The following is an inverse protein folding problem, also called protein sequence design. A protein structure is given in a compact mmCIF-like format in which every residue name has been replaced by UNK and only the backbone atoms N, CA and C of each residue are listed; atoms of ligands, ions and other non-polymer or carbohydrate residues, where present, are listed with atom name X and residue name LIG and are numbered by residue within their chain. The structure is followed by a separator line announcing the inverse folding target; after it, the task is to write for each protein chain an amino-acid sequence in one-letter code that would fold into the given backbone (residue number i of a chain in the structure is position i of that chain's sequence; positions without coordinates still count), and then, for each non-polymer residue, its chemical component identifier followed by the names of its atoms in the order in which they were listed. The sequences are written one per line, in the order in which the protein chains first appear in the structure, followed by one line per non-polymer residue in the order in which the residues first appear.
data_IF_524668768021
#
_entry.id   IF_524668768021
#
_cell.length_a   1.000
_cell.length_b   1.000
_cell.length_c   1.000
_cell.angle_alpha   90.00
_cell.angle_beta   90.00
_cell.angle_gamma   90.00
#
_symmetry.space_group_name_H-M   'P 1'
#
loop_
_entity.id
_entity.type
_entity.pdbx_description
1 polymer ?
#
# COMPACT_ATOMS: atom_id res chain seq x y z
N UNK A 1 35.84 0.44 32.73
CA UNK A 1 35.40 0.45 31.47
C UNK A 1 34.00 1.61 31.29
N UNK A 2 34.79 3.20 31.15
CA UNK A 2 33.78 4.59 31.14
C UNK A 2 33.97 4.81 30.64
N UNK A 3 34.10 5.40 29.29
CA UNK A 3 33.95 6.67 28.13
C UNK A 3 33.17 7.58 27.32
N UNK A 4 32.29 6.79 27.36
CA UNK A 4 31.39 7.19 26.45
C UNK A 4 30.25 7.65 25.80
N UNK A 5 29.79 8.40 27.16
CA UNK A 5 28.21 9.42 27.59
C UNK A 5 28.69 10.50 27.87
N UNK A 6 29.96 11.17 28.19
CA UNK A 6 30.45 12.65 28.48
C UNK A 6 30.07 13.79 27.35
N UNK A 7 29.21 13.32 26.49
CA UNK A 7 28.27 14.20 25.42
C UNK A 7 26.84 13.56 25.14
N UNK A 8 25.92 12.94 25.74
CA UNK A 8 25.08 12.62 25.66
C UNK A 8 24.04 13.59 25.72
N UNK A 9 22.81 13.82 24.68
CA UNK A 9 21.74 14.79 24.90
C UNK A 9 20.74 14.33 24.94
N UNK A 10 19.64 14.51 26.03
CA UNK A 10 18.42 14.08 26.05
C UNK A 10 17.59 15.53 26.13
N UNK A 11 16.46 15.45 25.36
CA UNK A 11 15.59 16.81 24.48
C UNK A 11 14.59 16.42 25.13
N UNK A 12 13.56 17.18 25.93
CA UNK A 12 12.19 17.34 26.32
C UNK A 12 11.41 18.03 25.61
N UNK A 13 10.17 17.54 25.64
CA UNK A 13 8.90 17.80 24.38
C UNK A 13 9.27 18.68 23.21
N UNK A 14 9.62 17.53 22.44
CA UNK A 14 9.95 17.79 21.46
C UNK A 14 11.52 18.72 21.04
N UNK A 15 12.15 18.34 22.23
CA UNK A 15 13.38 19.56 22.05
C UNK A 15 13.35 20.91 22.45
N UNK A 16 12.47 21.42 22.73
CA UNK A 16 12.14 22.60 23.22
C UNK A 16 13.00 23.04 24.69
N UNK A 17 13.12 21.48 25.42
CA UNK A 17 14.14 21.72 26.63
C UNK A 17 15.53 20.88 26.24
N UNK A 18 16.91 21.11 26.42
CA UNK A 18 17.69 20.48 26.11
C UNK A 18 18.97 20.28 27.08
N UNK A 19 19.03 18.69 27.32
CA UNK A 19 19.74 18.76 28.78
C UNK A 19 20.81 17.49 28.24
N UNK A 20 21.50 18.17 28.91
CA UNK A 20 23.34 17.66 28.97
C UNK A 20 23.44 16.75 29.87
N UNK A 21 24.14 15.09 29.49
CA UNK A 21 24.06 14.53 30.53
C UNK A 21 25.31 14.48 31.03
N UNK A 22 25.53 14.50 32.28
CA UNK A 22 26.66 14.90 33.32
C UNK A 22 27.53 13.61 33.83
N UNK A 23 26.42 12.37 34.62
CA UNK A 23 26.55 12.22 35.72
C UNK A 23 25.99 10.38 35.19
N UNK A 24 25.24 9.82 35.75
CA UNK A 24 24.48 8.11 35.35
C UNK A 24 25.17 7.58 36.62
N UNK A 25 23.96 7.50 37.78
CA UNK A 25 23.58 6.57 38.57
C UNK A 25 22.78 5.33 38.39
N UNK A 26 23.64 4.05 38.37
CA UNK A 26 23.20 2.65 37.75
C UNK A 26 22.35 2.04 39.28
N UNK A 27 22.30 2.56 40.68
CA UNK A 27 22.30 1.65 41.08
C UNK A 27 20.92 2.44 42.15
N UNK A 28 20.27 3.97 41.74
CA UNK A 28 19.54 4.60 42.29
C UNK A 28 18.76 4.80 41.00
N UNK A 29 18.92 4.63 39.42
CA UNK A 29 18.35 4.88 37.78
C UNK A 29 18.00 6.14 38.04
N UNK A 30 19.49 7.32 38.24
CA UNK A 30 18.98 8.42 38.41
C UNK A 30 20.05 9.42 37.46
N UNK A 31 19.68 10.31 36.59
CA UNK A 31 20.95 10.95 35.82
C UNK A 31 20.67 12.04 35.70
N UNK A 32 21.87 12.61 36.28
CA UNK A 32 22.37 13.85 36.55
C UNK A 32 22.24 14.72 35.48
N UNK A 33 22.16 15.56 34.92
CA UNK A 33 22.11 16.22 34.04
C UNK A 33 22.13 18.15 34.07
N UNK A 34 22.72 18.76 33.18
CA UNK A 34 22.49 20.13 33.09
C UNK A 34 21.81 20.67 32.22
N UNK A 35 20.71 21.55 32.71
CA UNK A 35 19.81 22.20 31.46
C UNK A 35 20.51 23.48 30.71
N UNK A 36 20.78 23.58 29.56
CA UNK A 36 21.37 23.86 28.63
C UNK A 36 20.10 25.24 28.13
N UNK A 37 19.05 24.94 28.55
CA UNK A 37 18.13 26.14 27.87
C UNK A 37 16.93 26.24 29.21
N UNK A 38 16.08 27.39 29.36
CA UNK A 38 14.98 27.24 30.23
C UNK A 38 13.90 27.11 29.47
N UNK A 39 12.93 26.72 29.68
CA UNK A 39 11.48 26.55 29.45
C UNK A 39 10.60 25.94 30.43
N UNK A 40 9.06 25.97 30.20
CA UNK A 40 8.58 25.70 30.91
C UNK A 40 8.13 23.77 30.94
N UNK A 41 8.28 23.14 31.55
CA UNK A 41 8.13 21.80 31.27
C UNK A 41 6.40 21.16 31.83
N UNK A 42 5.73 20.76 31.02
CA UNK A 42 4.09 20.32 31.21
C UNK A 42 4.65 19.32 31.74
N UNK A 43 3.62 18.45 32.18
CA UNK A 43 2.46 17.03 32.37
C UNK A 43 3.17 16.09 30.99
N UNK A 44 3.65 14.82 31.26
CA UNK A 44 3.45 13.99 30.29
C UNK A 44 4.17 14.50 29.26
N UNK A 45 5.60 15.03 29.00
CA UNK A 45 6.24 15.54 27.97
C UNK A 45 6.84 14.15 27.64
N UNK A 46 7.50 13.86 26.02
CA UNK A 46 8.16 13.28 25.61
C UNK A 46 9.12 13.28 26.10
N UNK A 47 10.36 12.32 25.73
CA UNK A 47 11.75 12.83 25.78
C UNK A 47 12.27 11.96 24.81
N UNK A 48 13.34 12.68 23.81
CA UNK A 48 13.62 11.99 23.23
C UNK A 48 15.81 12.06 23.20
N UNK A 49 16.23 10.53 22.88
CA UNK A 49 18.00 10.25 23.01
C UNK A 49 18.37 9.96 21.78
N UNK A 50 18.82 11.22 21.12
CA UNK A 50 20.00 11.02 19.95
C UNK A 50 20.65 10.39 19.66
N UNK A 51 21.03 9.63 19.20
CA UNK A 51 22.33 8.82 18.77
C UNK A 51 22.15 7.40 20.26
N UNK A 52 21.23 7.90 20.89
CA UNK A 52 21.11 6.32 21.96
C UNK A 52 20.00 5.40 21.25
N UNK A 53 20.69 4.11 21.51
CA UNK A 53 19.89 2.71 20.86
C UNK A 53 19.19 2.60 22.37
N UNK A 54 17.68 2.87 22.23
CA UNK A 54 16.51 2.66 23.25
C UNK A 54 16.02 0.60 22.71
N UNK A 55 15.98 -0.07 23.54
CA UNK A 55 15.63 -1.40 23.51
C UNK A 55 14.64 -1.54 24.35
N UNK A 56 13.36 -0.66 23.63
CA UNK A 56 12.12 -0.95 24.29
C UNK A 56 11.64 -1.74 23.09
N UNK A 57 10.42 -2.47 23.49
CA UNK A 57 9.68 -3.19 22.29
C UNK A 57 8.68 -2.85 21.54
N UNK A 58 8.97 -2.92 20.10
CA UNK A 58 8.07 -2.45 19.72
C UNK A 58 6.39 -2.17 19.36
N UNK A 59 5.84 -3.10 20.44
CA UNK A 59 4.48 -3.11 20.71
C UNK A 59 4.61 -2.97 22.08
N UNK A 60 3.36 -2.10 23.05
CA UNK A 60 3.15 -2.42 23.98
C UNK A 60 2.07 -3.13 24.00
N UNK A 61 2.14 -3.59 25.67
CA UNK A 61 0.49 -4.60 25.95
C UNK A 61 -0.64 -4.10 25.33
N UNK A 62 -0.51 -2.44 25.60
CA UNK A 62 -1.68 -2.16 25.06
C UNK A 62 -1.72 -1.93 23.82
N UNK A 63 -0.42 -1.32 22.71
CA UNK A 63 -0.94 -1.90 21.37
C UNK A 63 -1.48 -3.41 20.51
N UNK A 64 -1.10 -4.19 21.49
CA UNK A 64 -1.61 -5.71 21.22
C UNK A 64 -3.64 -5.69 21.47
N UNK A 65 -3.68 -5.14 22.69
CA UNK A 65 -5.04 -4.48 23.02
C UNK A 65 -5.82 -4.05 22.20
N UNK A 66 -5.20 -2.71 22.23
CA UNK A 66 -5.95 -2.02 20.79
C UNK A 66 -6.19 -2.57 19.38
N UNK A 67 -5.28 -3.35 18.98
CA UNK A 67 -5.11 -4.41 18.17
C UNK A 67 -6.01 -5.47 17.94
N UNK A 68 -6.10 -6.19 18.97
CA UNK A 68 -6.45 -7.45 19.04
C UNK A 68 -8.16 -7.11 19.68
N UNK A 69 -8.15 -6.65 19.75
CA UNK A 69 -9.44 -6.30 21.04
C UNK A 69 -10.82 -4.78 20.48
N UNK A 70 -9.84 -4.30 20.10
CA UNK A 70 -10.53 -2.89 19.52
C UNK A 70 -10.12 -3.35 17.55
N UNK A 71 -9.08 -2.72 17.15
CA UNK A 71 -9.32 -2.82 15.67
C UNK A 71 -9.99 -4.30 14.48
N UNK A 72 -9.11 -5.17 15.12
CA UNK A 72 -9.73 -6.20 14.75
C UNK A 72 -11.17 -6.74 14.33
N UNK A 73 -12.11 -6.56 15.44
CA UNK A 73 -13.54 -6.67 15.84
C UNK A 73 -14.46 -5.42 14.48
N UNK A 74 -13.17 -4.27 14.82
CA UNK A 74 -14.01 -2.88 14.36
C UNK A 74 -13.46 -2.93 12.51
N UNK A 75 -12.86 -3.75 11.49
CA UNK A 75 -12.20 -4.09 10.89
C UNK A 75 -11.41 -3.05 9.88
N UNK A 76 -10.57 -2.36 10.65
CA UNK A 76 -9.64 -1.11 10.27
C UNK A 76 -8.83 -1.57 9.23
N UNK A 77 -8.75 -0.39 8.41
CA UNK A 77 -7.88 -1.23 6.65
C UNK A 77 -6.54 -0.90 7.09
N UNK A 78 -5.84 -0.09 8.27
CA UNK A 78 -4.44 0.00 8.36
C UNK A 78 -4.07 0.21 9.56
N UNK A 79 -2.66 -0.02 9.82
CA UNK A 79 -2.46 0.43 10.75
C UNK A 79 -1.35 0.90 10.66
N UNK A 80 -0.63 1.87 11.41
CA UNK A 80 0.60 3.00 11.47
C UNK A 80 1.78 2.36 12.58
N UNK A 81 2.64 1.82 12.56
CA UNK A 81 3.00 1.47 13.44
C UNK A 81 4.32 2.31 13.73
N UNK A 82 4.14 2.82 14.56
CA UNK A 82 5.43 4.05 15.24
C UNK A 82 6.22 3.17 15.91
N UNK A 83 7.42 4.26 16.06
CA UNK A 83 8.92 3.44 16.17
C UNK A 83 9.60 2.18 15.91
N UNK A 84 9.34 2.00 14.59
CA UNK A 84 9.47 0.68 13.82
C UNK A 84 11.45 0.87 13.61
N UNK A 85 12.15 -0.14 14.14
CA UNK A 85 13.47 0.58 13.91
C UNK A 85 13.98 -0.86 13.12
N UNK A 86 13.29 -2.00 12.71
CA UNK A 86 13.76 -3.14 11.78
C UNK A 86 12.34 -3.93 11.40
N UNK A 87 12.69 -4.70 10.16
CA UNK A 87 12.44 -5.56 9.53
C UNK A 87 11.53 -6.49 10.27
N UNK A 88 12.22 -7.00 11.02
CA UNK A 88 11.33 -8.08 12.17
C UNK A 88 10.39 -7.76 13.08
N UNK A 89 10.13 -5.97 13.38
CA UNK A 89 9.67 -5.62 13.89
C UNK A 89 7.75 -5.80 13.23
N UNK A 90 7.95 -5.36 11.80
CA UNK A 90 6.54 -5.58 11.18
C UNK A 90 6.52 -7.52 10.52
N UNK A 91 7.35 -8.38 11.30
CA UNK A 91 6.82 -9.81 10.97
C UNK A 91 6.32 -10.04 12.27
N UNK A 92 6.84 -9.47 13.38
CA UNK A 92 6.39 -9.98 14.67
C UNK A 92 4.84 -9.13 14.88
N UNK A 93 4.36 -8.17 14.60
CA UNK A 93 2.86 -7.65 14.05
C UNK A 93 2.28 -8.35 13.09
N UNK A 94 2.92 -8.97 12.16
CA UNK A 94 1.84 -9.95 11.15
C UNK A 94 1.68 -11.37 11.93
N UNK A 95 2.56 -11.45 12.90
CA UNK A 95 2.38 -12.74 13.63
C UNK A 95 1.62 -12.92 14.64
N UNK A 96 1.54 -11.14 15.51
CA UNK A 96 0.06 -11.28 16.51
C UNK A 96 -1.11 -11.36 15.85
N UNK A 97 -1.24 -10.36 14.21
CA UNK A 97 -2.30 -10.64 13.35
C UNK A 97 -2.87 -11.96 13.13
N UNK A 98 -1.96 -13.02 12.75
CA UNK A 98 -1.99 -13.88 12.74
C UNK A 98 -3.03 -14.52 10.81
N UNK A 99 -4.39 -14.93 10.53
CA UNK A 99 -5.19 -14.77 10.11
C UNK A 99 -5.72 -13.35 9.19
N UNK A 100 -5.50 -12.75 10.49
CA UNK A 100 -6.00 -11.17 10.08
C UNK A 100 -5.24 -10.37 9.38
N UNK A 101 -3.86 -10.77 9.42
CA UNK A 101 -2.91 -10.15 8.81
C UNK A 101 -3.13 -9.60 7.26
N UNK A 102 -3.79 -10.51 6.86
CA UNK A 102 -4.10 -10.68 4.93
C UNK A 102 -5.02 -9.64 4.35
N UNK A 103 -5.77 -8.57 5.66
CA UNK A 103 -6.66 -8.00 5.58
C UNK A 103 -6.04 -6.93 5.75
N UNK A 104 -5.18 -6.32 6.54
CA UNK A 104 -4.93 -4.92 7.06
C UNK A 104 -3.53 -4.48 6.35
N UNK A 105 -3.63 -3.20 5.97
CA UNK A 105 -1.98 -2.90 5.60
C UNK A 105 -1.36 -2.04 6.73
N UNK A 106 0.00 -2.75 6.85
CA UNK A 106 0.25 -2.06 7.80
C UNK A 106 1.47 -1.26 7.14
N UNK A 107 1.78 0.16 7.88
CA UNK A 107 2.62 1.35 7.66
C UNK A 107 3.81 1.45 8.03
N UNK A 108 4.93 1.54 8.01
CA UNK A 108 6.18 1.59 9.03
C UNK A 108 6.50 3.24 9.06
N UNK A 109 6.04 3.46 10.86
CA UNK A 109 6.39 5.20 10.85
C UNK A 109 7.49 5.32 11.18
N UNK A 110 8.66 5.55 10.86
CA UNK A 110 10.07 5.61 10.92
C UNK A 110 10.24 7.38 11.98
N UNK A 111 11.11 6.93 12.79
CA UNK A 111 10.81 8.19 13.65
C UNK A 111 12.38 8.70 13.84
N UNK A 112 13.63 7.76 13.34
CA UNK A 112 14.73 7.86 13.64
C UNK A 112 15.53 8.32 12.43
N UNK A 113 16.39 9.41 12.69
CA UNK A 113 17.57 9.59 11.56
C UNK A 113 18.87 8.53 11.98
N UNK A 114 18.70 6.98 12.10
CA UNK A 114 19.39 6.28 12.42
C UNK A 114 20.09 5.68 10.58
N UNK A 115 21.71 5.95 10.42
CA UNK A 115 21.97 5.77 8.92
C UNK A 115 21.12 4.20 8.37
N UNK A 116 20.79 4.78 7.43
CA UNK A 116 20.06 4.00 6.54
C UNK A 116 20.93 2.60 6.53
N UNK A 117 21.22 1.74 7.27
CA UNK A 117 22.02 0.49 7.18
C UNK A 117 21.11 -0.41 6.41
N UNK A 118 20.91 -0.98 5.63
CA UNK A 118 20.28 -1.95 5.04
C UNK A 118 18.93 -1.88 5.00
N UNK A 119 17.87 -1.06 4.37
CA UNK A 119 16.70 -1.32 3.37
C UNK A 119 17.33 -0.71 2.29
N UNK A 120 18.01 -1.98 1.87
CA UNK A 120 17.85 -1.58 0.09
C UNK A 120 16.64 -1.21 -0.49
N UNK A 121 16.21 -0.25 -1.20
CA UNK A 121 15.12 -0.59 -1.91
C UNK A 121 15.33 -1.87 -2.81
N UNK A 122 13.90 -1.94 -2.67
CA UNK A 122 13.46 -3.54 -3.51
C UNK A 122 14.48 -3.14 -4.99
N UNK A 123 15.41 -3.90 -5.41
CA UNK A 123 15.96 -3.38 -6.67
C UNK A 123 15.10 -3.38 -7.38
N UNK A 124 14.68 -2.63 -8.63
CA UNK A 124 14.16 -2.58 -10.07
C UNK A 124 14.91 -3.87 -10.49
N UNK A 125 14.06 -4.96 -10.63
CA UNK A 125 15.05 -6.04 -11.37
C UNK A 125 15.60 -5.40 -12.63
N UNK A 126 16.97 -5.48 -12.51
CA UNK A 126 17.46 -5.58 -14.12
C UNK A 126 16.31 -6.64 -14.88
N UNK A 127 15.98 -5.69 -15.97
CA UNK A 127 15.05 -5.75 -17.12
C UNK A 127 16.36 -6.11 -18.65
N UNK A 128 16.36 -7.51 -18.33
CA UNK A 128 17.31 -8.21 -19.65
C UNK A 128 16.14 -7.92 -20.44
N UNK A 129 16.56 -7.08 -21.34
CA UNK A 129 15.59 -7.10 -22.59
C UNK A 129 15.38 -8.06 -23.61
N UNK A 130 14.21 -8.54 -23.32
CA UNK A 130 13.67 -9.80 -24.52
C UNK A 130 13.35 -8.80 -25.26
N UNK A 131 13.53 -8.39 -26.73
CA UNK A 131 12.56 -8.13 -27.66
C UNK A 131 12.40 -9.49 -28.52
N UNK A 132 10.77 -9.96 -27.92
CA UNK A 132 10.05 -10.51 -27.94
C UNK A 132 8.48 -10.03 -29.09
N UNK A 133 9.21 -9.64 -30.23
CA UNK A 133 8.93 -9.10 -30.92
C UNK A 133 6.93 -8.14 -30.78
N UNK A 134 7.04 -6.87 -31.11
CA UNK A 134 6.29 -5.82 -31.39
C UNK A 134 5.79 -6.06 -32.79
N UNK A 135 6.57 -6.59 -33.45
CA UNK A 135 6.01 -6.59 -34.98
C UNK A 135 5.09 -7.72 -35.35
N UNK A 136 4.95 -8.75 -34.75
CA UNK A 136 3.91 -9.93 -35.09
C UNK A 136 2.39 -9.84 -34.93
N UNK A 137 1.57 -8.95 -33.86
CA UNK A 137 0.64 -9.11 -33.53
C UNK A 137 -0.16 -7.99 -34.03
N UNK A 138 -0.31 -7.30 -35.30
CA UNK A 138 -1.06 -6.66 -35.54
C UNK A 138 -2.36 -7.04 -36.28
N UNK A 139 -3.44 -7.23 -35.95
CA UNK A 139 -4.31 -8.29 -36.84
C UNK A 139 -5.48 -7.42 -36.24
N UNK A 140 -6.50 -7.05 -37.37
CA UNK A 140 -7.47 -6.79 -37.69
C UNK A 140 -8.80 -7.30 -36.83
N UNK A 141 -9.03 -5.99 -36.22
CA UNK A 141 -10.32 -5.70 -35.49
C UNK A 141 -10.22 -4.77 -34.40
N UNK A 142 -9.96 -3.52 -34.64
CA UNK A 142 -10.25 -2.30 -33.48
C UNK A 142 -9.98 -2.86 -32.09
N UNK A 143 -9.64 -3.85 -31.90
CA UNK A 143 -9.85 -4.24 -30.16
C UNK A 143 -8.99 -5.59 -30.03
N UNK A 144 -7.32 -4.71 -29.94
CA UNK A 144 -6.43 -5.55 -29.49
C UNK A 144 -6.17 -6.19 -28.08
N UNK A 145 -6.05 -7.06 -27.73
CA UNK A 145 -5.84 -8.40 -27.02
C UNK A 145 -4.60 -8.89 -26.24
N UNK A 146 -4.01 -8.29 -25.36
CA UNK A 146 -2.84 -9.05 -25.31
C UNK A 146 -2.69 -10.01 -23.89
N UNK A 147 -2.25 -11.21 -24.15
CA UNK A 147 -2.11 -12.04 -22.95
C UNK A 147 -0.78 -12.31 -22.43
N UNK A 148 -0.40 -11.71 -20.89
CA UNK A 148 1.12 -12.18 -20.18
C UNK A 148 0.72 -13.00 -19.10
N UNK A 149 1.45 -13.51 -18.91
CA UNK A 149 2.02 -14.54 -17.55
C UNK A 149 2.39 -13.86 -16.58
N UNK A 150 3.28 -12.26 -16.87
CA UNK A 150 3.43 -12.00 -15.51
C UNK A 150 3.45 -10.70 -15.23
N UNK A 151 2.57 -10.39 -14.24
CA UNK A 151 1.62 -9.01 -14.20
C UNK A 151 2.64 -8.19 -14.24
N UNK A 152 3.93 -8.36 -13.52
CA UNK A 152 4.59 -7.03 -13.53
C UNK A 152 4.94 -6.63 -15.21
N UNK A 153 5.66 -7.14 -16.15
CA UNK A 153 5.36 -7.03 -17.53
C UNK A 153 4.00 -6.06 -18.06
N UNK A 154 2.75 -7.01 -17.40
CA UNK A 154 1.48 -6.64 -17.76
C UNK A 154 1.60 -4.85 -17.43
N UNK A 155 1.95 -5.00 -16.56
CA UNK A 155 1.64 -3.38 -15.37
C UNK A 155 2.62 -2.65 -16.30
N UNK A 156 4.08 -2.69 -16.81
CA UNK A 156 5.37 -1.73 -17.40
C UNK A 156 4.10 -1.41 -19.26
N UNK A 157 4.25 -2.71 -20.01
CA UNK A 157 3.69 -2.54 -21.00
C UNK A 157 1.89 -1.61 -21.23
N UNK A 158 1.53 -2.06 -19.90
CA UNK A 158 -0.03 -1.10 -19.54
C UNK A 158 0.35 0.29 -19.89
N UNK A 159 1.61 0.60 -18.88
CA UNK A 159 1.78 2.28 -18.73
C UNK A 159 2.45 2.91 -20.23
N UNK A 160 3.51 2.00 -20.72
CA UNK A 160 3.87 2.65 -22.05
C UNK A 160 3.09 3.02 -23.33
N UNK A 161 1.83 1.87 -23.23
CA UNK A 161 0.83 1.18 -24.42
C UNK A 161 -0.34 2.52 -24.63
N UNK A 162 -0.45 3.23 -22.91
CA UNK A 162 -1.17 4.41 -22.56
C UNK A 162 -0.53 5.56 -23.58
N UNK A 163 0.56 5.76 -23.74
CA UNK A 163 1.47 6.91 -23.97
C UNK A 163 1.28 6.67 -25.36
N UNK A 164 0.92 5.49 -26.33
CA UNK A 164 1.20 5.35 -27.69
C UNK A 164 -0.14 5.76 -28.02
N UNK A 165 -1.31 5.25 -27.49
CA UNK A 165 -2.55 5.07 -28.04
C UNK A 165 -3.49 6.59 -27.81
N UNK A 166 -2.84 7.42 -26.69
CA UNK A 166 -3.57 8.94 -26.23
C UNK A 166 -4.72 7.81 -25.06
N UNK A 167 -4.33 6.98 -24.42
CA UNK A 167 -5.66 6.56 -23.15
C UNK A 167 -6.10 8.07 -22.47
N UNK A 168 -6.75 8.10 -22.15
CA UNK A 168 -7.01 9.09 -21.02
C UNK A 168 -7.62 8.46 -19.75
N UNK A 169 -7.43 6.99 -19.53
CA UNK A 169 -8.11 6.55 -18.15
C UNK A 169 -7.16 4.87 -18.25
N UNK A 170 -6.59 4.16 -17.07
CA UNK A 170 -6.72 3.09 -17.13
C UNK A 170 -7.58 2.13 -16.31
N UNK A 171 -8.30 1.31 -16.34
CA UNK A 171 -8.89 0.76 -16.27
C UNK A 171 -8.75 -0.43 -15.69
N UNK A 172 -8.82 -0.99 -14.14
CA UNK A 172 -8.56 -2.28 -13.85
C UNK A 172 -9.43 -3.23 -13.20
N UNK A 173 -10.07 -3.91 -13.44
CA UNK A 173 -10.46 -5.05 -12.71
C UNK A 173 -9.58 -5.91 -12.03
N UNK A 174 -9.64 -6.09 -10.37
CA UNK A 174 -8.77 -6.23 -9.13
C UNK A 174 -9.53 -7.11 -7.91
N UNK A 175 -10.06 -8.06 -7.95
CA UNK A 175 -10.24 -8.77 -6.61
C UNK A 175 -9.09 -8.31 -5.09
N UNK A 176 -7.80 -8.39 -5.10
CA UNK A 176 -6.93 -7.95 -4.01
C UNK A 176 -6.63 -6.53 -4.14
N UNK A 177 -6.20 -5.77 -5.46
CA UNK A 177 -5.99 -4.99 -5.36
C UNK A 177 -4.39 -4.46 -5.88
N UNK A 178 -3.61 -5.91 -5.77
CA UNK A 178 -2.55 -5.97 -6.15
C UNK A 178 -2.19 -5.55 -7.80
N UNK A 179 -2.76 -6.12 -8.67
CA UNK A 179 -2.96 -5.80 -9.96
C UNK A 179 -3.03 -3.88 -10.31
N UNK A 180 -3.92 -3.52 -9.52
CA UNK A 180 -4.06 -1.88 -9.31
C UNK A 180 -2.78 -1.50 -8.45
N UNK A 181 -2.64 -1.78 -7.61
CA UNK A 181 -0.99 -1.22 -6.98
C UNK A 181 0.20 -1.40 -7.53
N UNK A 182 0.42 -2.75 -8.23
CA UNK A 182 1.46 -2.65 -9.48
C UNK A 182 1.50 -1.69 -10.68
N UNK A 183 0.09 -1.55 -11.21
CA UNK A 183 -0.12 -0.20 -12.19
C UNK A 183 0.70 0.92 -11.55
N UNK A 184 0.14 1.43 -10.49
CA UNK A 184 0.24 2.80 -9.99
C UNK A 184 1.74 2.98 -9.23
N UNK A 185 2.43 1.42 -9.17
CA UNK A 185 4.27 1.94 -8.72
C UNK A 185 4.95 2.72 -10.40
N UNK A 186 4.21 2.25 -10.99
CA UNK A 186 4.68 2.96 -12.60
C UNK A 186 4.75 4.14 -12.96
N UNK A 187 3.34 5.14 -11.84
CA UNK A 187 3.22 6.24 -11.80
C UNK A 187 2.64 6.70 -13.03
N UNK A 188 1.87 6.12 -14.09
CA UNK A 188 1.44 6.95 -15.15
C UNK A 188 0.68 8.29 -14.87
N UNK A 189 1.20 9.42 -15.89
CA UNK A 189 0.46 10.37 -16.09
C UNK A 189 -1.18 10.49 -15.59
N UNK A 190 -1.93 9.73 -16.14
CA UNK A 190 -3.00 9.44 -16.10
C UNK A 190 -3.93 8.56 -15.39
N UNK A 191 -5.35 8.54 -14.82
CA UNK A 191 -5.96 8.35 -13.57
C UNK A 191 -6.41 6.60 -13.66
N UNK A 192 -6.08 6.04 -13.02
CA UNK A 192 -6.38 4.26 -12.84
C UNK A 192 -7.34 4.32 -11.89
N UNK A 193 -8.67 3.66 -12.73
CA UNK A 193 -9.88 3.70 -12.47
C UNK A 193 -9.45 1.98 -11.84
N UNK A 194 -9.63 1.73 -10.23
CA UNK A 194 -9.58 0.32 -9.89
C UNK A 194 -10.68 0.00 -9.20
N UNK A 195 -11.50 -1.01 -10.80
CA UNK A 195 -13.07 -1.62 -10.05
C UNK A 195 -12.52 -3.02 -8.94
N UNK A 196 -13.18 -2.51 -8.16
CA UNK A 196 -12.79 -4.28 -7.06
C UNK A 196 -14.11 -4.77 -7.51
N UNK A 197 -14.17 -5.86 -7.33
CA UNK A 197 -15.47 -6.87 -7.11
C UNK A 197 -15.10 -7.52 -6.17
N UNK A 198 -16.26 -7.90 -5.27
CA UNK A 198 -16.31 -8.56 -4.40
C UNK A 198 -16.84 -10.28 -4.88
N UNK A 199 -15.91 -10.98 -4.38
CA UNK A 199 -16.39 -12.44 -3.98
C UNK A 199 -17.27 -12.95 -3.42
N UNK A 200 -18.54 -13.63 -4.15
CA UNK A 200 -19.36 -13.92 -3.16
C UNK A 200 -19.06 -15.49 -3.21
N UNK A 201 -19.41 -15.66 -1.94
CA UNK A 201 -18.79 -17.81 -1.57
C UNK A 201 -19.84 -18.37 -1.02
N UNK A 202 -20.40 -19.37 -1.28
CA UNK A 202 -21.51 -19.98 -0.95
C UNK A 202 -21.24 -21.19 -0.65
N UNK A 203 -21.27 -21.70 0.24
CA UNK A 203 -21.14 -22.78 1.38
C UNK A 203 -22.33 -23.26 1.35
N UNK A 204 -23.06 -24.16 0.71
CA UNK A 204 -24.36 -25.07 0.57
C UNK A 204 -25.23 -24.57 1.81
N UNK A 205 -25.50 -23.47 2.62
CA UNK A 205 -26.29 -23.01 3.88
C UNK A 205 -26.01 -21.49 3.93
N UNK A 206 -24.66 -21.40 3.91
CA UNK A 206 -24.33 -19.57 4.06
C UNK A 206 -23.54 -18.74 3.14
N UNK A 207 -24.00 -17.74 2.91
CA UNK A 207 -23.82 -17.20 1.85
C UNK A 207 -22.54 -15.92 2.72
N UNK A 208 -21.74 -15.80 2.08
CA UNK A 208 -19.86 -14.77 2.62
C UNK A 208 -19.96 -13.79 1.63
N UNK A 209 -19.51 -12.72 1.30
CA UNK A 209 -18.89 -11.52 0.36
C UNK A 209 -17.85 -11.00 0.84
N UNK A 210 -16.84 -11.43 -0.11
CA UNK A 210 -15.71 -11.13 0.17
C UNK A 210 -15.55 -9.30 0.71
N UNK A 211 -14.55 -8.99 1.56
CA UNK A 211 -14.22 -7.42 2.17
C UNK A 211 -14.23 -6.72 0.91
N UNK A 212 -14.43 -5.37 1.34
CA UNK A 212 -14.05 -4.14 0.22
C UNK A 212 -13.09 -3.63 0.65
N UNK A 213 -11.97 -4.09 1.53
CA UNK A 213 -11.06 -3.53 2.08
C UNK A 213 -10.05 -3.39 0.88
N UNK A 214 -9.72 -4.27 -0.02
CA UNK A 214 -8.97 -3.97 -1.55
C UNK A 214 -9.40 -2.31 -2.44
N UNK A 215 -10.46 -1.67 -2.44
CA UNK A 215 -11.10 -0.76 -2.71
C UNK A 215 -10.66 0.55 -1.48
N UNK A 216 -10.61 0.26 -0.25
CA UNK A 216 -10.04 1.56 0.65
C UNK A 216 -8.77 1.00 0.71
N UNK A 217 -7.94 0.30 0.60
CA UNK A 217 -6.42 0.24 0.73
C UNK A 217 -5.96 0.88 -0.67
N UNK A 218 -6.95 1.27 -1.99
CA UNK A 218 -6.15 1.80 -3.37
C UNK A 218 -6.37 3.48 -2.88
N UNK A 219 -6.58 3.73 -1.92
CA UNK A 219 -6.81 5.09 -1.96
C UNK A 219 -5.57 5.84 -1.07
N UNK A 220 -4.66 4.95 -0.55
CA UNK A 220 -3.50 5.40 -0.36
C UNK A 220 -2.54 5.11 -1.50
N UNK A 221 -2.40 4.69 -2.41
CA UNK A 221 -1.90 4.94 -3.58
C UNK A 221 -1.92 6.02 -4.93
N UNK A 222 -0.74 6.52 -5.10
CA UNK A 222 -1.27 7.63 -6.47
C UNK A 222 -2.06 7.59 -7.51
N UNK A 223 -2.79 7.98 -7.72
CA UNK A 223 -3.77 7.80 -9.15
C UNK A 223 -4.46 6.81 -9.90
N UNK A 224 -4.87 6.16 -8.35
CA UNK A 224 -5.77 5.02 -8.02
C UNK A 224 -6.99 6.03 -7.73
N UNK A 225 -8.22 5.94 -8.47
CA UNK A 225 -9.56 6.04 -7.61
C UNK A 225 -10.33 4.73 -8.27
N UNK A 226 -10.75 4.10 -6.86
CA UNK A 226 -11.24 3.22 -6.49
C UNK A 226 -13.20 3.22 -6.43
N UNK A 227 -13.40 1.97 -7.31
CA UNK A 227 -14.66 2.43 -7.52
C UNK A 227 -14.80 0.46 -7.15
N UNK A 228 -16.18 0.49 -6.56
CA UNK A 228 -16.94 -0.73 -6.27
C UNK A 228 -18.01 -1.35 -7.07
N UNK A 229 -17.35 -2.64 -7.81
CA UNK A 229 -18.58 -3.22 -8.56
C UNK A 229 -19.34 -4.09 -7.29
N UNK A 230 -20.76 -3.80 -7.74
CA UNK A 230 -22.08 -4.62 -7.31
C UNK A 230 -22.00 -6.16 -8.28
N UNK A 231 -21.11 -6.88 -7.07
CA UNK A 231 -21.05 -8.42 -7.55
C UNK A 231 -22.03 -9.57 -7.89
N UNK A 232 -22.03 -9.48 -8.94
CA UNK A 232 -23.23 -10.50 -9.57
C UNK A 232 -22.68 -11.85 -9.29
N UNK A 233 -23.98 -11.95 -8.70
CA UNK A 233 -24.00 -14.14 -8.36
C UNK A 233 -24.10 -14.95 -9.25
N UNK A 234 -24.14 -14.66 -10.61
CA UNK A 234 -24.06 -15.12 -12.08
C UNK A 234 -22.66 -15.87 -12.09
N UNK A 235 -22.38 -17.15 -11.24
CA UNK A 235 -21.15 -17.96 -11.48
C UNK A 235 -20.86 -18.65 -12.43
N UNK A 236 -21.63 -18.70 -13.38
CA UNK A 236 -21.30 -19.25 -14.71
C UNK A 236 -20.41 -19.05 -15.66
N UNK A 237 -20.51 -17.61 -16.16
CA UNK A 237 -19.85 -17.20 -17.44
C UNK A 237 -19.09 -16.46 -17.21
N UNK A 238 -17.84 -15.96 -16.84
CA UNK A 238 -16.88 -15.37 -16.81
C UNK A 238 -16.60 -13.79 -17.07
N UNK A 239 -16.96 -13.96 -18.80
CA UNK A 239 -16.95 -13.31 -20.07
C UNK A 239 -18.43 -12.26 -20.11
N UNK A 240 -19.22 -12.69 -19.65
CA UNK A 240 -20.62 -11.82 -19.99
C UNK A 240 -20.38 -10.84 -19.16
N UNK A 241 -20.48 -11.66 -17.22
CA UNK A 241 -20.30 -10.45 -16.29
C UNK A 241 -18.77 -9.35 -16.17
N UNK A 242 -18.06 -9.78 -17.13
CA UNK A 242 -16.67 -8.37 -17.28
C UNK A 242 -17.28 -7.78 -17.89
N UNK A 243 -17.97 -7.96 -19.27
CA UNK A 243 -18.34 -6.76 -19.73
C UNK A 243 -19.48 -6.21 -19.59
N UNK A 244 -19.92 -6.40 -18.84
CA UNK A 244 -21.39 -5.15 -17.85
C UNK A 244 -20.51 -4.69 -16.83
N UNK A 245 -19.58 -5.22 -16.33
CA UNK A 245 -18.77 -4.94 -15.36
C UNK A 245 -17.98 -3.50 -15.77
N UNK A 246 -17.29 -3.40 -17.22
CA UNK A 246 -16.70 -2.70 -17.98
C UNK A 246 -18.03 -1.31 -18.36
N UNK A 247 -18.67 -1.88 -18.26
CA UNK A 247 -19.65 -1.02 -18.70
C UNK A 247 -20.02 -0.06 -17.87
N UNK A 248 -20.84 -0.50 -16.67
CA UNK A 248 -21.37 0.37 -15.70
C UNK A 248 -20.36 1.10 -15.20
N UNK A 249 -18.79 0.67 -14.63
CA UNK A 249 -17.74 1.22 -14.68
C UNK A 249 -17.24 2.78 -15.62
N UNK A 250 -17.30 1.83 -16.60
CA UNK A 250 -17.42 3.43 -17.76
C UNK A 250 -18.22 4.60 -17.43
N UNK A 251 -19.40 4.31 -17.22
CA UNK A 251 -20.91 5.60 -16.91
C UNK A 251 -20.96 5.58 -15.93
N UNK A 252 -19.48 5.37 -14.43
CA UNK A 252 -19.18 5.62 -13.37
C UNK A 252 -18.09 6.68 -14.20
N UNK A 253 -17.60 6.71 -14.70
CA UNK A 253 -16.20 7.29 -15.08
C UNK A 253 -16.61 8.44 -15.64
N UNK A 254 -17.67 8.79 -16.55
CA UNK A 254 -18.02 9.59 -17.50
C UNK A 254 -18.79 10.59 -16.22
N UNK A 255 -19.76 9.85 -15.45
CA UNK A 255 -20.22 11.20 -14.34
C UNK A 255 -18.99 11.69 -13.32
N UNK A 256 -18.02 11.16 -13.39
CA UNK A 256 -17.15 11.81 -12.11
C UNK A 256 -16.05 12.15 -13.04
N UNK A 257 -16.58 12.55 -14.59
CA UNK A 257 -15.71 13.63 -15.57
C UNK A 257 -14.00 12.80 -15.88
N UNK A 258 -14.07 11.82 -15.46
CA UNK A 258 -12.78 10.84 -16.14
C UNK A 258 -12.22 10.67 -17.22
N UNK A 259 -13.32 10.03 -17.88
CA UNK A 259 -13.34 10.56 -19.09
C UNK A 259 -14.46 10.88 -20.72
N UNK A 260 -14.12 11.30 -21.68
CA UNK A 260 -15.52 11.34 -22.38
C UNK A 260 -16.01 10.10 -23.55
N UNK A 261 -16.78 10.53 -24.04
CA UNK A 261 -17.30 9.69 -25.17
C UNK A 261 -16.39 9.61 -26.42
N UNK A 262 -15.87 8.82 -27.06
CA UNK A 262 -14.81 8.65 -28.07
C UNK A 262 -13.23 8.45 -27.44
N UNK A 263 -13.23 8.62 -26.40
CA UNK A 263 -11.88 8.61 -25.45
C UNK A 263 -11.54 6.96 -25.69
N UNK A 264 -10.04 6.78 -26.07
CA UNK A 264 -9.44 5.62 -25.85
C UNK A 264 -8.99 5.32 -24.41
N UNK A 265 -9.23 4.16 -23.66
CA UNK A 265 -8.81 3.66 -22.38
C UNK A 265 -8.15 2.01 -22.39
N UNK A 266 -7.41 2.01 -21.55
CA UNK A 266 -6.60 0.75 -21.71
C UNK A 266 -7.43 0.05 -20.54
N UNK A 267 -8.00 -1.08 -20.85
CA UNK A 267 -9.02 -2.05 -20.05
C UNK A 267 -7.78 -3.25 -19.56
N UNK A 268 -7.31 -3.73 -17.86
CA UNK A 268 -6.71 -4.47 -17.22
C UNK A 268 -7.48 -5.03 -16.67
N UNK A 269 -7.72 -6.98 -16.91
CA UNK A 269 -8.39 -7.88 -16.58
C UNK A 269 -7.70 -8.88 -16.29
N UNK A 270 -8.08 -9.75 -15.36
CA UNK A 270 -7.59 -11.62 -15.54
C UNK A 270 -8.37 -12.18 -15.97
N UNK A 271 -8.48 -13.07 -17.22
CA UNK A 271 -8.85 -14.28 -17.59
C UNK A 271 -8.41 -15.41 -16.83
N UNK A 272 -9.25 -16.16 -16.36
CA UNK A 272 -8.20 -17.53 -15.80
C UNK A 272 -7.00 -17.28 -14.85
N UNK A 273 -5.80 -17.56 -15.36
CA UNK A 273 -4.64 -17.60 -14.88
C UNK A 273 -3.81 -16.17 -15.66
N UNK A 274 -4.22 -15.65 -16.88
CA UNK A 274 -3.52 -14.83 -17.55
C UNK A 274 -4.29 -13.53 -17.56
N UNK A 275 -2.94 -12.26 -17.34
CA UNK A 275 -3.64 -11.17 -17.72
C UNK A 275 -3.58 -10.49 -18.88
N UNK A 276 -4.47 -9.77 -19.05
CA UNK A 276 -5.29 -9.51 -20.65
C UNK A 276 -5.43 -7.97 -20.29
N UNK A 277 -4.86 -7.38 -21.21
CA UNK A 277 -4.55 -5.37 -21.81
C UNK A 277 -5.69 -5.77 -23.04
N UNK A 278 -6.62 -4.87 -22.51
CA UNK A 278 -7.81 -4.62 -23.88
C UNK A 278 -7.15 -3.18 -24.19
N UNK A 279 -7.24 -2.77 -25.43
CA UNK A 279 -8.07 -1.17 -25.90
C UNK A 279 -9.34 -1.38 -26.10
N UNK A 280 -9.80 -0.03 -25.43
CA UNK A 280 -11.49 -0.07 -25.40
C UNK A 280 -11.54 1.58 -25.90
N UNK A 281 -12.53 1.94 -26.93
CA UNK A 281 -13.02 3.16 -27.14
C UNK A 281 -14.14 3.43 -26.13
N UNK A 282 -14.69 4.53 -25.58
CA UNK A 282 -15.85 4.59 -24.91
C UNK A 282 -16.88 5.38 -25.61
N UNK A 283 -17.63 4.24 -25.83
CA UNK A 283 -19.20 4.56 -26.26
C UNK A 283 -19.73 5.74 -25.84
#
# INVERSE_FOLDING_TARGET
MGSRYNSSVIMCSDGTITLTVLACDKELGLVRCRCENSAVLGERKNVNLPGVIVDLPTLTEKDKEDILQWGVPNKIDMIALSFVRKGSDLVEVRKLLGKHAKTFLLMSKKLVLEPILKSQPKPWPEFVWRQRTWESFREKNGNCSYAYESIREFSFFSSEDCFSINAVLIWVLTRGGTTAKLVANYRPSIPILSVVVPQITTDSIVWSCSDEAPARHSLIFRGLVPALSAGSAKASDNTESTDETIELSLQHAKAKKLCKSKNFIVALHRIDNASVIKNLTVN
#
